data_IF_932720699412
#
_entry.id   IF_932720699412
#
_cell.length_a   1.000
_cell.length_b   1.000
_cell.length_c   1.000
_cell.angle_alpha   90.00
_cell.angle_beta   90.00
_cell.angle_gamma   90.00
#
_symmetry.space_group_name_H-M   'P 1'
#
loop_
_entity.id
_entity.type
_entity.pdbx_description
1 polymer ?
#
# COMPACT_ATOMS: atom_id res chain seq x y z
N UNK A 1 -9.22 28.43 20.91
CA UNK A 1 -8.90 27.67 20.07
C UNK A 1 -7.80 27.55 18.80
N UNK A 2 -6.83 26.17 18.85
CA UNK A 2 -5.37 26.32 18.98
C UNK A 2 -5.45 25.70 16.93
N UNK A 3 -5.13 26.72 15.85
CA UNK A 3 -5.32 26.82 14.86
C UNK A 3 -4.42 26.18 14.13
N UNK A 4 -2.93 25.38 14.67
CA UNK A 4 -1.67 24.62 14.60
C UNK A 4 -2.20 23.15 14.12
N UNK A 5 -3.01 22.67 14.88
CA UNK A 5 -3.56 21.57 14.53
C UNK A 5 -3.99 21.02 12.58
N UNK A 6 -4.70 21.99 12.56
CA UNK A 6 -5.04 21.82 11.20
C UNK A 6 -4.26 21.82 9.61
N UNK A 7 -3.02 22.32 10.32
CA UNK A 7 -2.19 23.04 8.77
C UNK A 7 -0.69 21.24 8.80
N UNK A 8 -0.86 20.51 10.27
CA UNK A 8 -0.15 19.55 9.37
C UNK A 8 -0.26 18.28 8.59
N UNK A 9 -2.07 18.43 9.04
CA UNK A 9 -3.01 17.31 8.27
C UNK A 9 -2.96 17.65 6.67
N UNK A 10 -3.03 19.16 6.30
CA UNK A 10 -3.05 19.20 4.86
C UNK A 10 -1.69 19.02 3.90
N UNK A 11 -0.19 18.87 4.71
CA UNK A 11 0.57 18.59 3.92
C UNK A 11 0.84 16.98 3.82
N UNK A 12 0.43 16.32 4.59
CA UNK A 12 0.53 14.27 4.34
C UNK A 12 -0.52 14.11 3.15
N UNK A 13 -1.35 15.03 2.90
CA UNK A 13 -2.18 14.55 1.40
C UNK A 13 -1.20 14.89 0.12
N UNK A 14 -1.32 15.88 -0.02
CA UNK A 14 -0.07 16.27 -0.81
C UNK A 14 1.25 15.50 -0.89
N UNK A 15 1.76 14.90 -0.33
CA UNK A 15 2.92 14.18 -0.45
C UNK A 15 2.31 12.82 -0.93
N UNK A 16 1.28 12.17 -0.88
CA UNK A 16 0.94 11.03 -1.03
C UNK A 16 0.18 11.13 -2.46
N UNK A 17 -0.53 12.03 -3.45
CA UNK A 17 -0.21 12.37 -4.22
C UNK A 17 0.24 12.43 -5.53
N UNK A 18 1.86 12.84 -5.14
CA UNK A 18 2.92 12.59 -6.11
C UNK A 18 3.32 11.16 -6.29
N UNK A 19 3.25 10.42 -5.11
CA UNK A 19 3.64 9.26 -4.89
C UNK A 19 2.68 8.36 -6.31
N UNK A 20 1.56 8.68 -6.55
CA UNK A 20 0.57 8.25 -7.64
C UNK A 20 1.07 8.65 -9.17
N UNK A 21 1.60 9.31 -9.16
CA UNK A 21 1.92 10.31 -10.54
C UNK A 21 2.98 9.80 -10.87
N UNK A 22 4.34 8.91 -10.37
CA UNK A 22 5.54 8.10 -10.85
C UNK A 22 5.31 7.01 -11.54
N UNK A 23 4.29 6.26 -11.85
CA UNK A 23 3.64 4.70 -12.07
C UNK A 23 2.57 4.94 -13.20
N UNK A 24 2.57 5.92 -13.64
CA UNK A 24 1.26 6.00 -14.91
C UNK A 24 1.99 6.53 -16.47
N UNK A 25 3.30 6.30 -16.63
CA UNK A 25 3.86 6.92 -17.53
C UNK A 25 4.25 5.88 -18.73
N UNK A 26 3.94 4.47 -18.23
CA UNK A 26 4.35 3.26 -19.29
C UNK A 26 3.36 2.31 -19.69
N UNK A 27 1.99 2.92 -19.65
CA UNK A 27 0.76 2.12 -20.09
C UNK A 27 -0.62 2.21 -21.18
N UNK A 28 0.69 2.83 -22.00
CA UNK A 28 -0.81 3.80 -23.00
C UNK A 28 -0.45 3.16 -24.27
N UNK A 29 0.53 1.74 -24.43
CA UNK A 29 0.29 0.97 -25.76
C UNK A 29 -0.14 -0.60 -25.13
N UNK A 30 -0.06 -1.19 -24.61
CA UNK A 30 -0.21 -2.26 -23.92
C UNK A 30 -1.80 -2.75 -24.64
N UNK A 31 -1.62 -4.46 -25.25
CA UNK A 31 -2.79 -4.77 -25.59
C UNK A 31 -3.76 -5.02 -24.56
N UNK A 32 -4.72 -5.71 -24.39
CA UNK A 32 -5.93 -5.68 -23.63
C UNK A 32 -5.91 -6.45 -22.50
N UNK A 33 -4.88 -7.82 -23.13
CA UNK A 33 -4.70 -8.59 -21.53
C UNK A 33 -3.68 -8.36 -21.20
N UNK A 34 -2.54 -7.42 -21.81
CA UNK A 34 -1.11 -6.73 -21.30
C UNK A 34 -1.37 -5.80 -20.14
N UNK A 35 -2.31 -4.88 -20.48
CA UNK A 35 -2.91 -3.92 -20.05
C UNK A 35 -3.88 -4.48 -18.31
N UNK A 36 -4.54 -5.65 -18.13
CA UNK A 36 -5.15 -6.31 -17.33
C UNK A 36 -3.89 -6.95 -16.67
N UNK A 37 -2.73 -7.53 -16.74
CA UNK A 37 -1.75 -7.83 -16.38
C UNK A 37 -1.57 -7.10 -15.38
N UNK A 38 -0.91 -6.26 -16.29
CA UNK A 38 0.04 -4.81 -14.87
C UNK A 38 -0.94 -4.10 -14.23
N UNK A 39 -2.05 -3.90 -14.63
CA UNK A 39 -3.29 -3.69 -13.84
C UNK A 39 -3.68 -4.55 -12.13
N UNK A 40 -3.29 -5.81 -12.81
CA UNK A 40 -3.02 -7.19 -12.12
C UNK A 40 -2.02 -6.94 -11.18
N UNK A 41 -0.86 -6.55 -11.47
CA UNK A 41 0.64 -6.74 -10.56
C UNK A 41 0.48 -5.64 -9.99
N UNK A 42 0.21 -4.15 -10.48
CA UNK A 42 -0.12 -3.09 -9.43
C UNK A 42 -0.71 -3.06 -8.51
N UNK A 43 -1.91 -3.66 -8.71
CA UNK A 43 -2.80 -4.54 -7.21
C UNK A 43 -2.39 -4.75 -6.37
N UNK A 44 -1.46 -5.93 -7.12
CA UNK A 44 -0.62 -6.95 -6.26
C UNK A 44 0.03 -6.33 -5.18
N UNK A 45 0.88 -5.36 -6.27
CA UNK A 45 1.84 -4.56 -5.24
C UNK A 45 1.34 -3.62 -4.37
N UNK A 46 0.22 -3.20 -4.61
CA UNK A 46 -0.35 -2.19 -3.99
C UNK A 46 -1.01 -2.42 -2.39
N UNK A 47 -1.25 -3.96 -2.52
CA UNK A 47 -1.94 -4.68 -1.40
C UNK A 47 -0.89 -5.38 -0.52
N UNK A 48 0.10 -5.53 -1.01
CA UNK A 48 1.35 -5.80 -0.34
C UNK A 48 1.79 -4.54 0.50
N UNK A 49 2.03 -3.20 0.02
CA UNK A 49 2.54 -2.19 0.44
C UNK A 49 1.65 -1.48 1.28
N UNK A 50 0.11 -1.42 1.19
CA UNK A 50 -0.72 -1.72 2.02
C UNK A 50 -0.59 -2.50 3.43
N UNK A 51 -0.66 -3.71 3.23
CA UNK A 51 -0.28 -4.43 4.72
C UNK A 51 1.08 -4.59 5.14
N UNK A 52 1.77 -4.00 4.70
CA UNK A 52 3.51 -4.33 5.56
C UNK A 52 3.34 -2.56 6.36
N UNK A 53 2.49 -1.51 5.49
CA UNK A 53 2.25 -0.14 6.29
C UNK A 53 1.23 -0.36 7.62
N UNK A 54 0.16 -1.31 7.89
CA UNK A 54 -0.40 -1.76 8.21
C UNK A 54 -0.35 -2.08 9.62
N UNK A 55 0.88 -3.48 9.06
CA UNK A 55 1.58 -4.66 10.01
C UNK A 55 2.25 -3.87 11.01
N UNK A 56 3.41 -2.75 10.07
CA UNK A 56 4.45 -1.38 10.81
C UNK A 56 3.56 -0.89 12.02
N UNK A 57 2.53 -0.11 11.44
CA UNK A 57 2.22 0.61 12.50
C UNK A 57 0.99 0.06 13.78
N UNK A 58 0.87 -0.67 13.12
CA UNK A 58 0.44 -1.83 14.32
C UNK A 58 1.27 -2.34 15.31
N UNK A 59 2.31 -2.88 15.33
CA UNK A 59 3.41 -3.32 15.63
C UNK A 59 4.08 -1.75 16.26
N UNK A 60 4.04 -0.81 15.91
CA UNK A 60 4.40 0.06 16.79
C UNK A 60 3.77 0.66 17.46
N UNK A 61 2.37 0.54 17.43
CA UNK A 61 1.14 1.06 18.44
C UNK A 61 1.03 0.53 19.92
N UNK A 62 0.84 -1.21 19.41
CA UNK A 62 0.35 -2.08 20.21
C UNK A 62 1.50 -3.08 20.42
N UNK A 63 2.75 -3.21 19.72
CA UNK A 63 3.96 -4.30 19.92
C UNK A 63 3.35 -5.36 19.53
N UNK A 64 4.50 -6.65 19.51
CA UNK A 64 4.37 -7.92 18.79
C UNK A 64 3.25 -8.56 19.02
N UNK A 65 3.06 -9.15 20.17
CA UNK A 65 1.66 -9.92 20.86
C UNK A 65 0.22 -9.35 20.71
N UNK A 66 -0.12 -8.11 20.56
CA UNK A 66 -1.37 -7.59 20.24
C UNK A 66 -2.04 -8.04 19.10
N UNK A 67 -3.02 -8.71 19.32
CA UNK A 67 -4.21 -9.20 18.32
C UNK A 67 -4.18 -8.51 16.66
N UNK A 68 -4.55 -7.42 17.25
CA UNK A 68 -4.60 -6.00 16.20
C UNK A 68 -3.14 -6.69 15.27
N UNK A 69 -1.87 -6.97 16.02
CA UNK A 69 -0.82 -6.86 15.23
C UNK A 69 -0.63 -8.21 14.47
N UNK A 70 -1.28 -9.33 15.06
CA UNK A 70 -0.80 -10.45 14.98
C UNK A 70 -1.85 -10.73 13.67
N UNK A 71 -3.27 -9.94 13.59
CA UNK A 71 -4.14 -10.48 12.55
C UNK A 71 -3.62 -9.68 11.18
N UNK A 72 -2.57 -7.91 11.30
CA UNK A 72 -2.02 -7.63 10.39
C UNK A 72 -0.61 -8.35 9.70
N UNK A 73 0.08 -9.09 10.82
CA UNK A 73 1.10 -9.95 10.29
C UNK A 73 0.68 -10.89 9.05
N UNK A 74 -0.73 -11.65 9.34
CA UNK A 74 -1.47 -12.87 8.45
C UNK A 74 -1.84 -12.04 7.62
N UNK A 75 -2.08 -10.56 7.47
CA UNK A 75 -2.50 -9.92 6.28
C UNK A 75 -1.17 -9.81 5.34
N UNK A 76 -0.50 -9.24 6.05
CA UNK A 76 0.89 -9.00 5.38
C UNK A 76 1.13 -10.49 4.21
N UNK A 77 1.12 -11.44 5.40
CA UNK A 77 2.49 -12.45 4.82
C UNK A 77 1.53 -13.42 3.66
N UNK A 78 -0.21 -13.50 4.16
CA UNK A 78 -0.97 -13.74 2.59
C UNK A 78 -0.65 -12.29 1.53
N UNK A 79 -0.72 -11.60 1.87
CA UNK A 79 0.07 -10.04 0.57
C UNK A 79 1.55 -10.56 -0.37
N UNK A 80 2.28 -11.10 0.79
CA UNK A 80 3.46 -11.93 0.37
C UNK A 80 3.49 -12.99 -0.60
N UNK A 81 3.08 -14.08 -0.26
CA UNK A 81 2.26 -15.03 -0.88
C UNK A 81 1.79 -14.60 -1.93
N UNK A 82 0.49 -14.08 -1.80
CA UNK A 82 0.41 -13.20 -3.20
C UNK A 82 0.98 -13.30 -4.48
N UNK A 83 2.12 -11.78 -4.45
CA UNK A 83 3.01 -11.10 -4.60
C UNK A 83 3.83 -12.22 -5.13
N UNK A 84 4.79 -13.15 -4.26
CA UNK A 84 5.53 -13.90 -4.74
C UNK A 84 5.03 -15.22 -5.45
N UNK A 85 3.58 -15.50 -6.10
CA UNK A 85 2.84 -16.47 -6.73
C UNK A 85 2.02 -15.69 -7.71
N UNK A 86 2.14 -14.49 -7.79
CA UNK A 86 1.37 -13.62 -8.77
C UNK A 86 2.13 -13.44 -10.48
N UNK A 87 3.43 -14.04 -10.21
CA UNK A 87 4.12 -13.92 -11.97
C UNK A 87 4.70 -12.30 -12.07
N UNK A 88 3.92 -11.05 -11.11
CA UNK A 88 4.65 -10.04 -11.25
C UNK A 88 6.18 -10.11 -10.28
#
# INVERSE_FOLDING_TARGET
MNIRAIARRAAAAVALSLALAGLGSGMADAKPMERDHAKYCAKVWHDYDFTAKAFKNAYDKWGPNDALTLQAASNYERAYNKLTGSGC
#
